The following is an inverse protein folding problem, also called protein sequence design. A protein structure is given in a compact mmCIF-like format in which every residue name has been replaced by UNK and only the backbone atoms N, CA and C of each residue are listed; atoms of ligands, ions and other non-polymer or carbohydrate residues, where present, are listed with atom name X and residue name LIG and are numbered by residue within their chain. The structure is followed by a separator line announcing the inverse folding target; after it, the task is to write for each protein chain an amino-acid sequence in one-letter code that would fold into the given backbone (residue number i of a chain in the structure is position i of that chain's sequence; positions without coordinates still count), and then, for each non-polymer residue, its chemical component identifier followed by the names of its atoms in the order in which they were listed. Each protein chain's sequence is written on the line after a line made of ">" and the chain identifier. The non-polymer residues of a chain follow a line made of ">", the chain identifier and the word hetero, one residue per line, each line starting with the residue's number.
data_IF_093118495967
#
_entry.id   IF_093118495967
#
_cell.length_a   1.000
_cell.length_b   1.000
_cell.length_c   1.000
_cell.angle_alpha   90.00
_cell.angle_beta   90.00
_cell.angle_gamma   90.00
#
_symmetry.space_group_name_H-M   'P 1'
#
loop_
_entity.id
_entity.type
_entity.pdbx_description
1 polymer ?
#
# COMPACT_ATOMS: atom_id res chain seq x y z
N UNK A 1 -19.28 -21.19 -33.08
CA UNK A 1 -19.40 -20.02 -32.17
C UNK A 1 -20.40 -20.30 -31.08
N UNK A 2 -19.41 -20.52 -29.86
CA UNK A 2 -20.00 -20.46 -28.40
C UNK A 2 -18.95 -20.47 -28.07
N UNK A 3 -18.30 -19.08 -27.95
CA UNK A 3 -16.64 -18.83 -27.56
C UNK A 3 -16.86 -18.08 -25.82
N UNK A 4 -16.82 -18.98 -25.03
CA UNK A 4 -17.42 -19.08 -23.21
C UNK A 4 -15.83 -18.66 -23.04
N UNK A 5 -15.25 -17.40 -23.04
CA UNK A 5 -14.53 -17.22 -21.94
C UNK A 5 -14.37 -17.72 -20.36
N UNK A 6 -14.07 -18.20 -19.83
CA UNK A 6 -14.09 -18.47 -18.34
C UNK A 6 -12.93 -16.98 -17.75
N UNK A 7 -13.34 -16.64 -16.83
CA UNK A 7 -12.21 -16.29 -16.24
C UNK A 7 -11.75 -16.72 -15.05
N UNK A 8 -10.56 -16.99 -15.57
CA UNK A 8 -9.17 -18.15 -14.75
C UNK A 8 -9.42 -16.64 -13.16
N UNK A 9 -9.12 -17.01 -12.15
CA UNK A 9 -8.88 -17.00 -11.02
C UNK A 9 -10.18 -16.10 -9.82
N UNK A 10 -11.07 -17.12 -9.90
CA UNK A 10 -11.53 -16.77 -8.31
C UNK A 10 -11.30 -17.60 -7.62
N UNK A 11 -10.64 -16.90 -6.75
CA UNK A 11 -10.27 -17.83 -5.35
C UNK A 11 -11.19 -18.17 -4.58
N UNK A 12 -11.57 -19.60 -4.78
CA UNK A 12 -13.10 -20.02 -4.11
C UNK A 12 -12.70 -19.98 -2.55
N UNK A 13 -13.37 -18.81 -2.28
CA UNK A 13 -13.24 -18.50 -0.46
C UNK A 13 -14.23 -19.95 0.14
N UNK A 14 -13.35 -20.83 0.66
CA UNK A 14 -13.68 -22.09 1.73
C UNK A 14 -15.00 -21.48 2.89
N UNK A 15 -16.06 -22.53 2.77
CA UNK A 15 -17.20 -21.70 3.78
C UNK A 15 -17.16 -21.35 4.84
N UNK A 16 -16.52 -20.37 5.55
CA UNK A 16 -16.25 -20.62 6.77
C UNK A 16 -17.03 -21.25 7.80
N UNK A 17 -16.65 -22.44 8.13
CA UNK A 17 -16.96 -23.50 9.08
C UNK A 17 -17.73 -22.63 10.46
N UNK A 18 -17.69 -21.99 10.75
CA UNK A 18 -17.69 -21.03 11.97
C UNK A 18 -19.62 -20.39 12.21
N UNK A 19 -20.13 -21.03 13.23
CA UNK A 19 -21.43 -19.96 13.52
C UNK A 19 -21.92 -18.70 13.34
N UNK A 20 -21.12 -17.99 12.59
CA UNK A 20 -21.14 -16.81 12.11
C UNK A 20 -22.04 -16.26 11.12
N UNK A 21 -23.42 -16.09 11.57
CA UNK A 21 -24.32 -15.23 10.41
C UNK A 21 -24.41 -14.01 10.26
N UNK A 22 -23.83 -13.50 9.23
CA UNK A 22 -24.08 -11.84 8.31
C UNK A 22 -25.91 -11.72 8.68
N UNK A 23 -26.15 -10.58 9.47
CA UNK A 23 -27.01 -10.09 9.19
C UNK A 23 -28.30 -10.10 8.31
N UNK A 24 -26.84 -9.83 7.25
CA UNK A 24 -27.38 -9.15 6.13
C UNK A 24 -26.64 -9.62 4.49
N UNK A 25 -27.69 -10.04 3.72
CA UNK A 25 -26.57 -10.42 2.58
C UNK A 25 -25.54 -9.78 1.75
N UNK A 26 -24.61 -10.07 1.64
CA UNK A 26 -23.46 -9.21 0.54
C UNK A 26 -24.02 -9.39 -0.73
N UNK A 27 -24.32 -7.99 -1.28
CA UNK A 27 -25.28 -7.96 -2.58
C UNK A 27 -23.99 -8.18 -3.38
N UNK A 28 -22.71 -8.34 -3.61
CA UNK A 28 -22.05 -8.87 -4.62
C UNK A 28 -21.40 -10.10 -4.00
N UNK A 29 -21.28 -10.26 -2.87
CA UNK A 29 -20.53 -11.45 -1.89
C UNK A 29 -19.14 -11.80 -2.18
N UNK A 30 -18.39 -10.26 -2.14
CA UNK A 30 -17.46 -10.40 -2.79
C UNK A 30 -16.23 -10.16 -0.88
N UNK A 31 -15.39 -10.40 -0.87
CA UNK A 31 -14.13 -9.98 -0.07
C UNK A 31 -13.12 -9.96 -0.40
N UNK A 32 -11.85 -8.80 0.25
CA UNK A 32 -10.53 -8.83 -0.43
C UNK A 32 -9.55 -9.53 0.97
N UNK A 33 -8.84 -10.28 0.72
CA UNK A 33 -7.81 -10.93 1.43
C UNK A 33 -6.24 -10.63 1.05
N UNK A 34 -5.56 -9.89 1.87
CA UNK A 34 -4.23 -9.74 1.53
C UNK A 34 -3.51 -10.43 2.48
N UNK A 35 -2.45 -11.18 2.30
CA UNK A 35 -1.57 -11.93 2.67
C UNK A 35 -0.16 -11.24 2.92
N UNK A 36 0.88 -10.32 1.83
CA UNK A 36 1.32 -10.00 2.62
C UNK A 36 1.99 -8.42 1.80
N UNK A 37 2.67 -7.30 3.36
CA UNK A 37 2.58 -6.34 2.98
C UNK A 37 3.84 -5.41 2.16
N UNK A 38 3.70 -4.64 1.66
CA UNK A 38 4.62 -3.44 1.09
C UNK A 38 4.85 -2.40 1.88
N UNK A 39 6.19 -2.13 2.06
CA UNK A 39 6.59 -0.51 2.77
C UNK A 39 6.96 0.52 1.65
N UNK A 40 6.77 1.48 1.20
CA UNK A 40 8.09 2.53 1.09
C UNK A 40 8.23 3.26 2.11
N UNK A 41 9.55 3.20 2.71
CA UNK A 41 9.85 3.92 3.43
C UNK A 41 10.18 4.74 3.23
N UNK A 42 9.89 6.49 3.75
CA UNK A 42 10.60 7.52 3.31
C UNK A 42 11.67 8.03 4.54
N UNK A 43 13.12 8.47 4.05
CA UNK A 43 13.90 8.72 4.75
C UNK A 43 14.53 10.34 4.40
N UNK A 44 13.95 11.50 4.48
CA UNK A 44 14.33 12.66 3.67
C UNK A 44 16.00 12.85 4.84
N UNK A 45 16.60 13.72 3.71
CA UNK A 45 17.61 13.94 4.01
C UNK A 45 18.92 14.84 3.06
N UNK A 46 20.05 15.04 3.23
CA UNK A 46 21.08 15.54 1.67
C UNK A 46 21.01 14.24 1.21
N UNK A 47 21.29 12.91 1.53
CA UNK A 47 21.75 11.99 0.91
C UNK A 47 20.17 11.10 1.05
N UNK A 48 18.78 11.45 1.37
CA UNK A 48 17.72 10.90 1.25
C UNK A 48 17.06 9.86 0.55
N UNK A 49 16.06 8.90 1.02
CA UNK A 49 15.64 8.10 0.23
C UNK A 49 14.60 7.49 0.09
N UNK A 50 13.91 6.78 -0.97
CA UNK A 50 12.58 5.65 -0.80
C UNK A 50 12.88 4.33 -0.87
N UNK A 51 12.60 3.73 -0.27
CA UNK A 51 13.52 2.26 0.17
C UNK A 51 12.06 1.53 -0.14
N UNK A 52 11.65 0.80 -1.04
CA UNK A 52 10.71 -0.23 -0.92
C UNK A 52 11.15 -1.61 -0.18
N UNK A 53 10.27 -2.18 0.87
CA UNK A 53 10.31 -3.53 1.68
C UNK A 53 9.64 -4.37 1.54
N UNK A 54 9.82 -5.82 1.03
CA UNK A 54 8.42 -6.67 1.04
C UNK A 54 8.85 -8.07 1.62
N UNK A 55 8.42 -9.00 1.32
CA UNK A 55 8.46 -10.26 1.94
C UNK A 55 8.79 -10.25 3.54
N UNK A 56 7.79 -9.43 4.20
CA UNK A 56 7.83 -9.96 6.00
C UNK A 56 6.15 -9.90 6.21
N UNK A 57 5.80 -10.33 7.24
CA UNK A 57 4.76 -10.91 7.75
C UNK A 57 4.03 -9.44 8.21
N UNK A 58 2.34 -9.55 8.15
CA UNK A 58 1.94 -8.09 8.71
C UNK A 58 2.43 -8.09 9.85
N UNK A 59 2.28 -6.61 10.76
CA UNK A 59 2.58 -6.48 11.55
C UNK A 59 2.34 -5.25 12.15
N UNK A 60 1.36 -5.21 13.41
CA UNK A 60 1.09 -3.85 13.76
C UNK A 60 1.56 -3.73 15.52
N UNK A 61 2.28 -2.41 15.37
CA UNK A 61 2.65 -1.33 14.41
C UNK A 61 3.59 -1.44 13.14
N UNK A 62 3.10 -1.39 11.81
CA UNK A 62 3.46 -0.99 10.82
C UNK A 62 5.17 -0.18 11.42
N UNK A 63 6.01 -1.18 10.75
CA UNK A 63 7.48 -0.57 10.94
C UNK A 63 7.68 0.77 10.03
N UNK A 64 8.51 1.92 10.79
CA UNK A 64 8.31 3.13 10.41
C UNK A 64 9.88 3.65 10.32
N UNK A 65 10.86 3.21 10.60
CA UNK A 65 12.34 2.83 10.70
C UNK A 65 12.98 1.93 9.86
N UNK A 66 14.38 1.89 9.36
CA UNK A 66 15.18 1.30 8.56
C UNK A 66 15.75 0.07 9.82
N UNK A 67 15.72 0.16 10.69
CA UNK A 67 16.64 -0.57 11.55
C UNK A 67 14.95 -1.90 11.89
N UNK A 68 14.20 -1.37 12.11
CA UNK A 68 13.09 -2.02 12.29
C UNK A 68 12.89 -3.51 11.38
N UNK A 69 13.48 -2.89 9.66
CA UNK A 69 13.16 -4.06 8.52
C UNK A 69 14.31 -5.30 8.86
N UNK A 70 15.43 -5.21 9.51
CA UNK A 70 16.25 -5.86 9.71
C UNK A 70 16.01 -7.18 10.27
N UNK A 71 15.02 -7.22 11.57
CA UNK A 71 14.60 -8.04 12.24
C UNK A 71 13.70 -8.83 11.42
N UNK A 72 13.33 -8.63 10.47
CA UNK A 72 11.29 -9.62 9.77
C UNK A 72 12.23 -10.08 8.35
N UNK A 73 13.40 -10.08 8.35
CA UNK A 73 13.77 -10.89 7.07
C UNK A 73 13.39 -10.32 5.71
N UNK A 74 13.53 -9.10 5.70
CA UNK A 74 12.82 -8.72 4.54
C UNK A 74 13.50 -8.39 3.20
N UNK A 75 13.42 -7.75 2.16
CA UNK A 75 13.91 -7.79 1.21
C UNK A 75 13.75 -6.57 0.90
N UNK A 76 14.45 -5.92 0.46
CA UNK A 76 14.69 -4.44 -0.45
C UNK A 76 15.19 -3.28 -1.12
N UNK A 77 14.78 -2.73 -1.65
CA UNK A 77 14.85 -2.22 -2.97
C UNK A 77 15.04 -0.39 -2.89
N UNK A 78 16.02 0.37 -3.19
CA UNK A 78 15.88 1.42 -3.40
C UNK A 78 15.32 1.88 -4.57
N UNK A 79 14.15 2.74 -4.43
CA UNK A 79 13.56 3.63 -5.39
C UNK A 79 14.12 4.75 -6.06
N UNK A 80 14.60 5.62 -5.02
CA UNK A 80 14.90 7.38 -5.68
C UNK A 80 15.80 7.58 -4.71
N UNK A 81 16.45 8.47 -4.96
CA UNK A 81 17.74 9.64 -3.92
C UNK A 81 17.65 10.94 -5.13
N UNK A 82 18.02 12.29 -4.42
CA UNK A 82 18.16 12.45 -3.48
C UNK A 82 17.13 13.25 -2.83
N UNK A 83 16.04 12.23 -1.88
CA UNK A 83 15.04 12.84 -1.22
C UNK A 83 15.14 14.21 0.12
N UNK A 84 15.02 15.04 -0.45
CA UNK A 84 15.00 16.45 0.77
C UNK A 84 13.61 16.08 1.14
N UNK A 85 12.42 15.82 1.05
CA UNK A 85 11.71 15.90 1.65
C UNK A 85 10.54 15.11 1.37
N UNK A 86 9.43 14.19 1.98
CA UNK A 86 8.24 13.45 1.72
C UNK A 86 6.91 13.52 2.79
N UNK A 87 6.01 12.76 2.26
CA UNK A 87 4.93 12.68 3.50
C UNK A 87 3.65 11.85 2.41
N UNK A 88 3.66 10.75 3.04
CA UNK A 88 2.49 9.82 2.90
C UNK A 88 1.58 9.23 3.52
N UNK A 89 0.28 9.84 2.94
CA UNK A 89 -0.97 9.87 4.06
C UNK A 89 -1.98 8.95 3.43
N UNK A 90 -2.45 8.42 3.85
CA UNK A 90 -3.90 7.91 4.39
C UNK A 90 -5.31 9.07 4.52
N UNK A 91 -5.71 9.32 3.98
CA UNK A 91 -7.32 9.83 4.52
C UNK A 91 -8.28 8.50 4.59
N UNK A 92 -8.91 7.59 5.60
CA UNK A 92 -9.65 6.80 5.57
C UNK A 92 -11.17 7.28 4.89
N UNK A 93 -11.67 6.18 3.54
CA UNK A 93 -12.66 6.62 2.91
C UNK A 93 -13.84 6.47 4.06
N UNK A 94 -15.50 7.09 3.43
CA UNK A 94 -16.67 6.46 4.22
C UNK A 94 -17.62 5.87 3.21
N UNK A 95 -18.82 5.22 3.98
CA UNK A 95 -19.46 4.77 3.35
C UNK A 95 -19.60 5.49 1.72
N UNK A 96 -19.75 6.48 1.76
CA UNK A 96 -20.42 7.73 0.50
C UNK A 96 -19.16 8.25 -0.58
N UNK A 97 -18.05 7.77 0.14
CA UNK A 97 -16.63 8.51 -0.48
C UNK A 97 -15.20 7.91 0.17
N UNK A 98 -15.16 7.36 -1.35
CA UNK A 98 -13.67 6.59 -1.21
C UNK A 98 -12.46 7.01 -0.16
N UNK A 99 -11.81 6.15 0.11
CA UNK A 99 -10.49 6.60 0.96
C UNK A 99 -9.29 7.59 0.08
N UNK A 100 -8.64 8.26 0.47
CA UNK A 100 -7.53 9.01 -0.25
C UNK A 100 -6.11 8.59 0.30
N UNK A 101 -5.18 8.28 -0.65
CA UNK A 101 -3.96 8.43 -0.58
C UNK A 101 -3.61 9.93 -1.09
N UNK A 102 -2.22 10.22 -0.43
CA UNK A 102 -2.17 11.51 -0.78
C UNK A 102 -0.54 10.97 -0.75
N UNK A 103 0.76 11.46 -1.92
CA UNK A 103 2.34 11.16 -1.58
C UNK A 103 2.57 12.36 -2.44
N UNK A 104 3.52 12.98 -1.24
CA UNK A 104 4.34 14.04 -1.84
C UNK A 104 5.55 13.60 -1.55
N UNK A 105 6.23 14.33 -2.48
CA UNK A 105 7.72 13.69 -3.01
C UNK A 105 8.72 15.11 -3.50
N UNK A 106 9.84 15.60 -2.63
CA UNK A 106 10.58 16.65 -3.09
C UNK A 106 11.75 15.93 -3.13
N UNK A 107 12.54 16.33 -4.33
CA UNK A 107 13.59 15.79 -4.51
C UNK A 107 14.58 17.02 -5.08
N UNK A 108 15.83 17.41 -4.41
CA UNK A 108 16.66 18.61 -4.23
C UNK A 108 18.24 18.53 -4.58
N UNK A 109 18.47 18.76 -5.55
CA UNK A 109 20.04 18.58 -6.67
C UNK A 109 20.78 19.10 -5.49
N UNK A 110 21.70 19.00 -4.57
CA UNK A 110 22.43 19.21 -3.72
C UNK A 110 23.63 20.04 -4.69
N UNK A 111 23.90 19.67 -6.02
CA UNK A 111 24.97 20.71 -6.74
C UNK A 111 24.38 21.90 -7.50
N UNK A 112 23.24 21.76 -7.29
CA UNK A 112 22.64 23.07 -7.97
C UNK A 112 21.13 23.99 -7.07
N UNK A 113 20.83 23.45 -5.96
CA UNK A 113 20.09 23.29 -5.17
C UNK A 113 18.61 23.55 -5.95
N UNK A 114 18.38 22.97 -6.79
CA UNK A 114 17.21 23.19 -7.63
C UNK A 114 16.34 22.16 -7.17
N UNK A 115 14.90 22.13 -6.69
CA UNK A 115 14.06 21.40 -6.82
C UNK A 115 13.04 21.15 -7.15
N UNK A 116 12.75 19.86 -7.01
CA UNK A 116 11.06 19.51 -7.62
C UNK A 116 10.39 18.74 -6.76
N UNK A 117 9.07 19.08 -6.92
CA UNK A 117 7.77 18.32 -5.98
C UNK A 117 6.77 17.50 -6.35
N UNK A 118 7.11 16.21 -6.39
CA UNK A 118 5.37 15.47 -7.02
C UNK A 118 4.52 15.60 -6.05
N UNK A 119 3.33 15.74 -6.09
CA UNK A 119 1.83 15.16 -6.05
C UNK A 119 1.21 14.50 -5.74
N UNK A 120 1.01 13.30 -5.68
CA UNK A 120 0.19 11.98 -6.54
C UNK A 120 -1.37 12.00 -4.82
N UNK A 121 -2.55 11.53 -5.66
CA UNK A 121 -3.33 11.54 -4.95
C UNK A 121 -4.07 10.18 -5.72
N UNK A 122 -4.57 9.05 -5.45
CA UNK A 122 -5.15 8.17 -5.14
C UNK A 122 -6.24 7.55 -4.46
N UNK A 123 -7.07 7.40 -5.46
CA UNK A 123 -8.74 6.94 -4.53
C UNK A 123 -8.58 5.82 -4.46
N UNK A 124 -9.20 4.80 -2.74
CA UNK A 124 -8.91 3.97 -2.62
C UNK A 124 -10.00 3.73 -2.03
N UNK A 125 -10.81 2.54 -3.47
CA UNK A 125 -12.31 2.40 -3.42
C UNK A 125 -12.45 2.08 -2.33
N UNK A 126 -13.71 2.28 -1.42
CA UNK A 126 -14.19 1.19 -0.74
C UNK A 126 -15.91 0.79 -1.04
N UNK A 127 -15.98 0.13 -2.17
CA UNK A 127 -17.55 0.05 -2.58
C UNK A 127 -17.31 -1.45 -2.12
N UNK A 128 -18.61 -1.64 -1.35
CA UNK A 128 -18.87 -3.10 -1.00
C UNK A 128 -19.00 -4.62 -2.29
#
# INVERSE_FOLDING_TARGET
>A
DNDSVAPADEHQILPLTGNFNFRWASPNQRVYIVDAPITYLCSPGANGTITRYRGYDIVDPQPTIPASFAGLGTTFALLTTPVSACSFTYTAGTNQRAGLVTLSITLTDNATNESVRLLYQVHVDNTP
#
